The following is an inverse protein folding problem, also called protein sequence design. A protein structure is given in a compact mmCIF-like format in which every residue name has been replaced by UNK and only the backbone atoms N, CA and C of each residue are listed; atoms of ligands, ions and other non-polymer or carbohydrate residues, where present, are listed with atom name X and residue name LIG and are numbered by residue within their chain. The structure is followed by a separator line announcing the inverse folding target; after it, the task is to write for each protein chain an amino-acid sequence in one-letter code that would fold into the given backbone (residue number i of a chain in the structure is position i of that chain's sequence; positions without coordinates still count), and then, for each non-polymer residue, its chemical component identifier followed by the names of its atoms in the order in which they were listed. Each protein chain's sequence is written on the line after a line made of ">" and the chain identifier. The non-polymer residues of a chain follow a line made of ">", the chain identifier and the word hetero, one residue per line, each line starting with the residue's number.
data_IF_234553165987
#
_entry.id   IF_234553165987
#
_cell.length_a   1.000
_cell.length_b   1.000
_cell.length_c   1.000
_cell.angle_alpha   90.00
_cell.angle_beta   90.00
_cell.angle_gamma   90.00
#
_symmetry.space_group_name_H-M   'P 1'
#
loop_
_entity.id
_entity.type
_entity.pdbx_description
1 polymer ?
#
# COMPACT_ATOMS: atom_id res chain seq x y z
N UNK A 1 -38.85 3.74 -112.90
CA UNK A 1 -39.66 4.87 -112.76
C UNK A 1 -39.05 4.79 -110.88
N UNK A 2 -39.13 6.19 -110.51
CA UNK A 2 -38.53 6.34 -109.29
C UNK A 2 -39.32 6.22 -107.97
N UNK A 3 -38.89 5.37 -107.02
CA UNK A 3 -39.25 5.98 -105.79
C UNK A 3 -38.07 6.05 -104.75
N UNK A 4 -38.24 7.34 -104.49
CA UNK A 4 -37.30 7.91 -103.36
C UNK A 4 -37.97 8.69 -102.17
N UNK A 5 -38.32 7.31 -101.28
CA UNK A 5 -38.83 8.02 -99.99
C UNK A 5 -37.53 8.58 -99.27
N UNK A 6 -37.12 9.51 -99.31
CA UNK A 6 -35.45 9.65 -97.90
C UNK A 6 -36.76 11.01 -97.28
N UNK A 7 -37.45 10.59 -96.30
CA UNK A 7 -37.88 12.03 -95.18
C UNK A 7 -37.22 12.52 -94.66
N UNK A 8 -36.34 13.90 -95.70
CA UNK A 8 -36.01 15.01 -94.78
C UNK A 8 -36.91 15.95 -94.28
N UNK A 9 -37.12 15.59 -92.61
CA UNK A 9 -37.18 16.22 -91.48
C UNK A 9 -37.08 17.83 -91.60
N UNK A 10 -37.89 18.49 -91.47
CA UNK A 10 -37.75 19.89 -91.83
C UNK A 10 -36.79 20.42 -91.17
N UNK A 11 -35.95 21.33 -91.71
CA UNK A 11 -35.21 22.37 -90.79
C UNK A 11 -35.19 22.89 -89.82
N UNK A 12 -36.07 23.63 -89.31
CA UNK A 12 -36.51 24.17 -88.21
C UNK A 12 -37.07 23.64 -86.92
N UNK A 13 -37.11 22.15 -87.09
CA UNK A 13 -37.10 21.46 -86.57
C UNK A 13 -36.13 21.02 -85.85
N UNK A 14 -34.85 20.98 -86.65
CA UNK A 14 -33.48 20.55 -85.81
C UNK A 14 -32.98 21.82 -85.35
N UNK A 15 -33.31 23.26 -85.63
CA UNK A 15 -33.29 24.50 -84.83
C UNK A 15 -33.45 24.46 -83.54
N UNK A 16 -34.65 23.36 -83.07
CA UNK A 16 -35.81 23.90 -82.63
C UNK A 16 -34.84 23.07 -81.53
N UNK A 17 -34.66 21.66 -81.68
CA UNK A 17 -33.94 20.93 -81.07
C UNK A 17 -32.75 21.22 -80.82
N UNK A 18 -31.61 21.99 -81.39
CA UNK A 18 -30.66 22.25 -81.33
C UNK A 18 -30.44 23.84 -79.88
N UNK A 19 -31.78 24.47 -79.93
CA UNK A 19 -32.07 25.35 -79.26
C UNK A 19 -31.74 25.01 -77.60
N UNK A 20 -33.08 23.54 -77.81
CA UNK A 20 -33.38 23.14 -76.85
C UNK A 20 -32.45 22.65 -76.55
N UNK A 21 -31.33 22.05 -76.68
CA UNK A 21 -29.66 21.35 -76.44
C UNK A 21 -29.08 22.54 -75.91
N UNK A 22 -29.08 23.60 -76.48
CA UNK A 22 -28.07 24.52 -76.05
C UNK A 22 -28.75 25.14 -74.53
N UNK A 23 -30.00 25.28 -74.56
CA UNK A 23 -30.16 25.63 -72.75
C UNK A 23 -30.41 24.78 -72.07
N UNK A 24 -30.60 23.71 -72.04
CA UNK A 24 -30.39 22.79 -71.15
C UNK A 24 -28.93 22.34 -70.74
N UNK A 25 -28.08 22.72 -72.02
CA UNK A 25 -26.62 22.43 -71.53
C UNK A 25 -25.99 23.62 -70.63
N UNK A 26 -26.73 25.37 -71.14
CA UNK A 26 -26.24 26.21 -70.58
C UNK A 26 -27.31 26.04 -69.11
N UNK A 27 -27.94 25.16 -68.75
CA UNK A 27 -28.80 25.23 -67.26
C UNK A 27 -28.03 24.50 -66.78
N UNK A 28 -27.30 23.09 -67.33
CA UNK A 28 -26.37 22.10 -66.55
C UNK A 28 -25.46 22.93 -66.14
N UNK A 29 -24.37 23.63 -67.12
CA UNK A 29 -23.48 24.78 -66.79
C UNK A 29 -23.54 25.47 -65.35
N UNK A 30 -24.52 26.07 -65.12
CA UNK A 30 -24.99 26.69 -64.41
C UNK A 30 -25.37 25.93 -62.80
N UNK A 31 -25.74 24.83 -62.89
CA UNK A 31 -26.15 23.94 -61.53
C UNK A 31 -24.98 22.93 -61.02
N UNK A 32 -24.09 22.39 -62.14
CA UNK A 32 -22.96 22.01 -61.77
C UNK A 32 -21.90 22.49 -60.70
N UNK A 33 -21.60 23.54 -60.90
CA UNK A 33 -20.63 24.23 -60.11
C UNK A 33 -21.03 23.94 -58.34
N UNK A 34 -22.49 24.40 -58.63
CA UNK A 34 -23.11 24.43 -57.17
C UNK A 34 -22.76 22.77 -56.50
N UNK A 35 -23.22 22.09 -56.91
CA UNK A 35 -23.47 20.85 -56.84
C UNK A 35 -22.14 20.85 -56.17
N UNK A 36 -21.26 20.52 -57.01
CA UNK A 36 -19.37 20.28 -56.96
C UNK A 36 -19.39 20.62 -55.65
N UNK A 37 -19.66 21.77 -55.30
CA UNK A 37 -19.26 22.46 -53.92
C UNK A 37 -19.83 21.73 -52.67
N UNK A 38 -21.42 21.68 -52.64
CA UNK A 38 -21.89 20.62 -51.71
C UNK A 38 -21.45 19.48 -51.69
N UNK A 39 -21.26 19.23 -52.85
CA UNK A 39 -20.58 17.74 -52.72
C UNK A 39 -18.90 17.25 -52.20
N UNK A 40 -18.32 18.30 -52.21
CA UNK A 40 -16.82 18.71 -51.70
C UNK A 40 -17.23 19.03 -49.80
N UNK A 41 -18.20 19.85 -50.04
CA UNK A 41 -18.24 20.20 -48.48
C UNK A 41 -18.74 19.45 -47.73
N UNK A 42 -19.41 18.28 -48.42
CA UNK A 42 -20.32 17.53 -47.50
C UNK A 42 -18.95 16.10 -47.43
N UNK A 43 -18.25 15.78 -48.51
CA UNK A 43 -16.66 14.98 -48.13
C UNK A 43 -16.28 15.50 -47.19
N UNK A 44 -15.41 16.74 -47.20
CA UNK A 44 -14.82 16.84 -46.23
C UNK A 44 -15.45 17.04 -44.71
N UNK A 45 -16.74 17.31 -44.37
CA UNK A 45 -17.70 17.30 -43.17
C UNK A 45 -17.42 16.03 -42.57
N UNK A 46 -17.71 14.48 -43.39
CA UNK A 46 -17.50 13.80 -43.39
C UNK A 46 -16.51 13.08 -42.92
N UNK A 47 -15.32 13.49 -43.62
CA UNK A 47 -14.05 13.95 -43.10
C UNK A 47 -13.43 13.80 -42.24
N UNK A 48 -14.21 14.88 -41.43
CA UNK A 48 -13.84 15.96 -40.15
C UNK A 48 -14.19 14.96 -39.07
N UNK A 49 -15.70 14.66 -39.41
CA UNK A 49 -16.51 13.93 -38.49
C UNK A 49 -15.45 12.54 -38.13
N UNK A 50 -15.45 11.47 -39.28
CA UNK A 50 -14.59 10.55 -39.26
C UNK A 50 -13.20 10.90 -38.67
N UNK A 51 -12.55 12.07 -38.46
CA UNK A 51 -11.23 11.68 -37.33
C UNK A 51 -11.51 12.03 -36.15
N UNK A 52 -12.55 13.13 -36.31
CA UNK A 52 -13.03 13.26 -34.59
C UNK A 52 -13.37 11.73 -33.76
N UNK A 53 -13.91 11.07 -34.70
CA UNK A 53 -14.53 9.86 -33.98
C UNK A 53 -13.48 8.56 -33.96
N UNK A 54 -12.36 8.80 -35.15
CA UNK A 54 -11.16 7.73 -34.36
C UNK A 54 -10.69 8.50 -33.38
N UNK A 55 -10.42 9.39 -32.79
CA UNK A 55 -9.81 10.17 -31.64
C UNK A 55 -10.61 9.91 -30.75
N UNK A 56 -11.63 9.88 -30.67
CA UNK A 56 -12.60 9.38 -29.40
C UNK A 56 -12.74 8.57 -29.01
N UNK A 57 -12.57 7.50 -30.01
CA UNK A 57 -12.62 5.88 -29.44
C UNK A 57 -11.15 5.48 -29.52
N UNK A 58 -10.42 6.02 -29.88
CA UNK A 58 -8.64 5.86 -29.05
C UNK A 58 -8.40 5.72 -27.72
N UNK A 59 -9.14 7.22 -27.79
CA UNK A 59 -9.38 8.18 -25.86
C UNK A 59 -10.06 7.07 -25.50
N UNK A 60 -11.41 6.01 -25.59
CA UNK A 60 -12.51 5.55 -25.06
C UNK A 60 -11.58 4.38 -24.90
N UNK A 61 -10.91 3.91 -26.05
CA UNK A 61 -10.09 2.56 -25.63
C UNK A 61 -8.61 3.04 -24.32
N UNK A 62 -8.10 4.15 -24.51
CA UNK A 62 -7.09 4.11 -23.54
C UNK A 62 -8.13 3.91 -22.28
N UNK A 63 -8.93 5.13 -21.86
CA UNK A 63 -9.67 5.08 -20.48
C UNK A 63 -10.09 3.85 -20.24
N UNK A 64 -10.39 2.87 -20.96
CA UNK A 64 -10.75 1.49 -20.67
C UNK A 64 -9.68 0.45 -20.03
N UNK A 65 -8.65 0.99 -20.62
CA UNK A 65 -7.28 0.35 -20.02
C UNK A 65 -7.13 0.52 -18.53
N UNK A 66 -7.15 2.05 -18.57
CA UNK A 66 -6.66 2.47 -17.48
C UNK A 66 -7.65 2.41 -16.71
N UNK A 67 -8.93 1.83 -16.70
CA UNK A 67 -9.62 1.70 -15.62
C UNK A 67 -9.75 0.12 -15.50
N UNK A 68 -9.84 -0.77 -16.56
CA UNK A 68 -8.97 -1.97 -15.84
C UNK A 68 -7.66 -2.34 -15.24
N UNK A 69 -6.72 -1.52 -15.68
CA UNK A 69 -5.72 -1.31 -14.47
C UNK A 69 -5.97 -0.59 -13.31
N UNK A 70 -7.09 0.08 -13.01
CA UNK A 70 -6.87 0.95 -11.56
C UNK A 70 -8.09 -0.54 -10.92
N UNK A 71 -8.35 -1.02 -11.46
CA UNK A 71 -9.42 -1.93 -10.61
C UNK A 71 -8.56 -3.29 -10.34
N UNK A 72 -7.71 -3.46 -11.25
CA UNK A 72 -6.63 -4.30 -10.94
C UNK A 72 -5.25 -4.32 -9.72
N UNK A 73 -4.91 -3.19 -9.72
CA UNK A 73 -3.95 -2.18 -8.96
C UNK A 73 -4.97 -2.64 -7.46
N UNK A 74 -6.36 -2.04 -6.90
CA UNK A 74 -7.40 -1.66 -6.08
C UNK A 74 -7.39 -3.46 -5.46
N UNK A 75 -7.53 -4.35 -6.58
CA UNK A 75 -7.88 -5.68 -6.10
C UNK A 75 -6.59 -6.12 -5.63
N UNK A 76 -5.37 -5.62 -5.94
CA UNK A 76 -3.84 -6.06 -5.32
C UNK A 76 -4.05 -5.25 -4.23
N UNK A 77 -3.89 -3.94 -4.11
CA UNK A 77 -3.90 -3.11 -2.65
C UNK A 77 -5.24 -3.71 -1.70
N UNK A 78 -6.14 -3.77 -2.38
CA UNK A 78 -7.18 -4.54 -0.71
C UNK A 78 -6.71 -5.95 -0.36
N UNK A 79 -6.34 -6.78 -1.04
CA UNK A 79 -5.41 -8.02 -0.93
C UNK A 79 -4.24 -7.39 0.45
N UNK A 80 -4.58 -7.69 2.01
CA UNK A 80 -4.02 -7.67 2.61
C UNK A 80 -2.69 -8.40 2.33
N UNK A 81 -1.59 -7.35 2.44
CA UNK A 81 0.07 -7.68 2.49
C UNK A 81 0.45 -9.04 3.82
N UNK A 82 -0.50 -9.28 4.46
CA UNK A 82 -0.59 -10.57 4.99
C UNK A 82 -1.30 -11.69 4.83
N UNK A 83 -1.91 -12.15 3.39
CA UNK A 83 -2.13 -12.79 2.68
C UNK A 83 -1.02 -14.16 1.88
N UNK A 84 -0.31 -13.29 2.01
CA UNK A 84 1.06 -13.96 1.34
C UNK A 84 1.86 -14.98 2.53
N UNK A 85 1.78 -14.70 3.49
CA UNK A 85 1.20 -16.32 4.87
C UNK A 85 -0.01 -16.49 4.18
N UNK A 86 -0.05 -18.00 3.64
CA UNK A 86 -1.46 -18.49 3.55
C UNK A 86 -2.51 -18.38 5.20
N UNK A 87 -3.34 -18.48 5.54
CA UNK A 87 -3.86 -18.61 6.93
C UNK A 87 -3.50 -20.12 7.21
N UNK A 88 -2.75 -19.60 8.15
CA UNK A 88 -1.89 -21.39 8.40
C UNK A 88 -2.93 -22.25 8.66
N UNK A 89 -2.71 -22.94 8.19
CA UNK A 89 -4.28 -24.10 8.01
C UNK A 89 -4.61 -24.57 9.54
N UNK A 90 -5.88 -24.13 9.84
CA UNK A 90 -6.42 -24.67 11.13
C UNK A 90 -6.30 -25.76 11.94
N UNK A 91 -5.60 -27.49 11.16
CA UNK A 91 -5.09 -28.24 11.56
C UNK A 91 -3.53 -27.97 12.25
N UNK A 92 -2.84 -26.60 11.68
CA UNK A 92 -1.50 -26.45 12.28
C UNK A 92 -1.23 -25.14 13.45
N UNK A 93 -2.52 -24.74 13.38
CA UNK A 93 -2.58 -23.34 14.61
C UNK A 93 -2.72 -23.79 16.22
N UNK A 94 -2.67 -25.09 16.29
CA UNK A 94 -2.72 -25.62 17.23
C UNK A 94 -1.09 -25.96 17.71
N UNK A 95 -0.58 -26.41 17.00
CA UNK A 95 1.00 -27.26 16.75
C UNK A 95 1.94 -25.63 17.14
N UNK A 96 1.39 -24.35 16.07
CA UNK A 96 2.11 -23.06 15.98
C UNK A 96 1.86 -22.99 17.28
N UNK A 97 0.67 -22.64 18.06
CA UNK A 97 0.40 -22.06 19.65
C UNK A 97 1.40 -22.40 20.27
N UNK A 98 1.47 -23.83 20.51
CA UNK A 98 2.46 -24.58 21.70
C UNK A 98 3.67 -24.19 21.34
N UNK A 99 4.13 -24.34 19.73
CA UNK A 99 6.12 -24.03 19.91
C UNK A 99 6.10 -22.29 20.13
N UNK A 100 5.23 -21.70 19.62
CA UNK A 100 5.28 -20.04 20.24
C UNK A 100 5.29 -20.27 21.77
N UNK A 101 4.43 -20.90 22.17
CA UNK A 101 4.13 -20.91 24.04
C UNK A 101 5.07 -21.10 24.72
N UNK A 102 5.90 -22.64 23.68
CA UNK A 102 7.44 -23.36 24.33
C UNK A 102 8.56 -22.33 24.22
N UNK A 103 8.73 -21.56 23.31
CA UNK A 103 9.63 -20.84 22.68
C UNK A 103 10.15 -19.66 23.52
N UNK A 104 8.84 -18.90 23.68
CA UNK A 104 8.72 -17.91 24.69
C UNK A 104 8.98 -18.34 26.23
N UNK A 105 8.09 -19.03 26.65
CA UNK A 105 8.95 -19.95 28.40
C UNK A 105 10.09 -20.45 28.21
N UNK A 106 10.57 -20.74 27.00
CA UNK A 106 12.28 -21.04 26.74
C UNK A 106 12.91 -19.97 26.97
N UNK A 107 12.60 -19.05 26.35
CA UNK A 107 13.64 -17.52 26.51
C UNK A 107 13.74 -17.18 28.07
N UNK A 108 12.54 -17.19 28.53
CA UNK A 108 12.08 -16.42 30.04
C UNK A 108 13.06 -17.27 30.69
N UNK A 109 12.86 -18.43 31.00
CA UNK A 109 13.68 -19.53 31.37
C UNK A 109 15.30 -19.24 31.72
N UNK A 110 15.80 -19.19 29.93
CA UNK A 110 17.43 -18.66 29.51
C UNK A 110 17.41 -17.65 30.45
N UNK A 111 16.93 -16.34 30.11
CA UNK A 111 17.05 -15.19 30.46
C UNK A 111 17.26 -15.26 32.05
N UNK A 112 16.20 -15.55 33.11
CA UNK A 112 16.39 -16.32 33.94
C UNK A 112 17.88 -16.98 34.85
N UNK A 113 18.13 -17.62 34.16
CA UNK A 113 19.33 -18.67 34.55
C UNK A 113 20.72 -17.45 33.79
N UNK A 114 20.34 -16.58 32.68
CA UNK A 114 21.53 -15.98 32.67
C UNK A 114 21.41 -14.81 33.56
N UNK A 115 20.71 -14.19 33.95
CA UNK A 115 20.41 -13.31 35.24
C UNK A 115 21.03 -13.54 36.77
N UNK A 116 20.93 -14.89 36.99
CA UNK A 116 21.93 -15.60 37.79
C UNK A 116 23.15 -15.44 37.57
N UNK A 117 23.53 -16.40 36.68
CA UNK A 117 24.64 -16.23 36.47
C UNK A 117 25.73 -15.12 36.63
N UNK A 118 24.81 -14.05 35.86
CA UNK A 118 25.69 -12.51 36.44
C UNK A 118 25.88 -12.14 37.76
N UNK A 119 25.11 -13.00 38.41
CA UNK A 119 25.01 -12.28 39.97
C UNK A 119 25.93 -13.52 40.70
N UNK A 120 26.75 -14.11 40.24
CA UNK A 120 27.22 -14.71 41.15
C UNK A 120 28.83 -14.21 41.14
N UNK A 121 29.40 -13.09 40.18
CA UNK A 121 30.66 -12.52 40.53
C UNK A 121 30.43 -11.29 41.71
N UNK A 122 29.02 -11.17 41.85
CA UNK A 122 28.78 -10.39 43.04
C UNK A 122 29.00 -10.86 44.32
N UNK A 123 28.67 -12.59 44.60
CA UNK A 123 28.63 -13.03 45.76
C UNK A 123 30.23 -12.31 46.86
N UNK A 124 30.86 -12.57 46.02
CA UNK A 124 32.52 -12.60 47.11
C UNK A 124 32.36 -11.35 47.59
N UNK A 125 31.63 -9.83 46.65
CA UNK A 125 31.96 -8.59 47.51
C UNK A 125 31.04 -8.31 48.55
N UNK A 126 29.68 -9.22 48.11
CA UNK A 126 28.50 -9.24 49.48
C UNK A 126 28.67 -9.80 50.62
N UNK A 127 29.78 -11.65 50.26
CA UNK A 127 30.14 -11.69 51.40
C UNK A 127 31.61 -10.87 52.03
N UNK A 128 32.40 -10.26 51.77
CA UNK A 128 32.93 -9.74 52.25
C UNK A 128 32.53 -7.95 53.35
N UNK A 129 31.82 -7.76 52.42
CA UNK A 129 30.49 -6.56 53.07
C UNK A 129 29.95 -7.61 54.38
N UNK A 130 29.57 -8.57 54.57
CA UNK A 130 29.39 -9.25 55.64
C UNK A 130 30.22 -9.76 56.65
N UNK A 131 30.75 -10.06 56.33
CA UNK A 131 32.28 -10.55 57.12
C UNK A 131 32.64 -8.94 57.58
N UNK A 132 32.48 -8.01 56.65
CA UNK A 132 33.13 -6.67 57.71
C UNK A 132 32.55 -5.89 58.74
N UNK A 133 31.00 -6.38 58.62
CA UNK A 133 29.62 -6.29 59.27
C UNK A 133 29.55 -7.00 60.52
N UNK A 134 29.73 -8.14 60.38
CA UNK A 134 30.26 -8.99 61.40
C UNK A 134 31.28 -9.04 62.29
N UNK A 135 32.62 -8.66 62.11
CA UNK A 135 33.52 -8.28 62.57
C UNK A 135 33.08 -6.97 63.66
N UNK A 136 33.04 -5.94 63.13
CA UNK A 136 31.99 -4.40 63.41
C UNK A 136 31.14 -5.19 64.67
N UNK A 137 30.27 -6.11 64.51
CA UNK A 137 29.06 -6.60 64.93
C UNK A 137 29.51 -7.23 66.98
N UNK A 138 31.19 -8.28 66.15
CA UNK A 138 31.48 -8.53 67.29
C UNK A 138 32.23 -7.38 68.01
N UNK A 139 33.26 -6.64 67.74
CA UNK A 139 33.61 -5.44 68.57
C UNK A 139 32.25 -4.64 69.36
N UNK A 140 31.29 -4.56 69.22
CA UNK A 140 29.94 -3.89 69.43
C UNK A 140 29.63 -4.91 70.48
N UNK A 141 29.97 -6.28 70.90
CA UNK A 141 29.71 -7.39 72.25
C UNK A 141 30.41 -6.89 72.36
N UNK A 142 31.79 -7.96 72.31
CA UNK A 142 33.02 -7.19 73.28
C UNK A 142 32.75 -5.55 74.56
N UNK A 143 32.79 -4.60 73.42
CA UNK A 143 32.14 -3.41 74.30
C UNK A 143 30.92 -3.56 75.15
N UNK A 144 30.22 -4.08 75.00
CA UNK A 144 28.95 -4.69 75.93
C UNK A 144 29.00 -5.21 76.71
N UNK A 145 29.59 -5.77 76.77
CA UNK A 145 30.44 -7.18 77.91
C UNK A 145 31.56 -6.08 78.47
N UNK A 146 32.29 -5.75 78.39
CA UNK A 146 32.40 -4.29 79.45
C UNK A 146 32.10 -3.85 80.39
N UNK A 147 31.46 -2.89 79.63
CA UNK A 147 30.28 -1.48 79.49
C UNK A 147 29.27 -2.68 80.93
N UNK A 148 29.04 -3.76 80.71
CA UNK A 148 28.02 -4.65 81.56
C UNK A 148 28.76 -5.19 82.53
N UNK A 149 30.40 -5.44 82.52
CA UNK A 149 30.79 -5.94 83.79
C UNK A 149 31.23 -4.39 84.60
N UNK A 150 31.67 -3.18 83.99
CA UNK A 150 32.00 -1.83 84.96
C UNK A 150 30.62 -1.74 85.34
N UNK A 151 29.06 -1.86 85.12
CA UNK A 151 27.96 -1.40 85.75
C UNK A 151 27.70 -2.41 86.91
N UNK A 152 27.99 -3.69 86.71
CA UNK A 152 27.89 -4.82 87.72
C UNK A 152 28.70 -4.16 89.16
N UNK A 153 29.98 -4.34 88.75
CA UNK A 153 31.38 -3.83 89.83
C UNK A 153 30.90 -2.32 90.26
N UNK A 154 30.10 -1.44 89.62
CA UNK A 154 29.70 -0.23 89.78
C UNK A 154 28.26 -0.51 90.82
N UNK A 155 27.13 -1.44 90.34
CA UNK A 155 26.30 -1.06 91.86
C UNK A 155 26.93 -2.45 92.72
N UNK A 156 27.68 -2.76 92.65
CA UNK A 156 28.48 -3.78 93.77
C UNK A 156 29.16 -2.98 94.96
N UNK A 157 29.87 -1.86 94.39
CA UNK A 157 30.36 -0.54 95.27
C UNK A 157 29.15 -0.13 95.97
N UNK A 158 28.06 0.10 95.37
CA UNK A 158 27.23 1.34 95.78
C UNK A 158 26.57 0.03 97.13
N UNK A 159 26.25 -1.51 96.87
CA UNK A 159 25.51 -1.71 97.90
C UNK A 159 26.58 -1.95 99.14
N UNK A 160 28.19 -1.92 99.14
CA UNK A 160 28.91 -2.10 100.18
C UNK A 160 28.92 -0.87 100.79
N UNK A 161 29.00 0.56 100.04
CA UNK A 161 28.64 1.76 101.02
C UNK A 161 27.40 2.38 101.77
N UNK A 162 26.25 1.37 101.16
CA UNK A 162 24.90 1.72 101.94
C UNK A 162 24.41 0.25 102.65
N UNK A 163 25.42 -0.30 103.14
CA UNK A 163 25.79 -1.67 104.46
C UNK A 163 26.12 -1.47 105.82
N UNK A 164 26.88 -0.11 105.55
CA UNK A 164 27.38 0.28 106.72
C UNK A 164 26.17 1.46 107.27
#
# INVERSE_FOLDING_TARGET
>A
TLDLTRRETPCFVKFSEMEKMANMQAEINEVQPLLFSVTIGSTLQFYFIGKKYEILQDMSSHLEAILKEKTALRKKLIKPRCQESLPIDATFHKCIVEMLTEAVTFTEKLESHLQSVRSIPQVPNMMKNMDTALTKTEVFVMELEELTEQILKWRQLQKEVYSD
#
